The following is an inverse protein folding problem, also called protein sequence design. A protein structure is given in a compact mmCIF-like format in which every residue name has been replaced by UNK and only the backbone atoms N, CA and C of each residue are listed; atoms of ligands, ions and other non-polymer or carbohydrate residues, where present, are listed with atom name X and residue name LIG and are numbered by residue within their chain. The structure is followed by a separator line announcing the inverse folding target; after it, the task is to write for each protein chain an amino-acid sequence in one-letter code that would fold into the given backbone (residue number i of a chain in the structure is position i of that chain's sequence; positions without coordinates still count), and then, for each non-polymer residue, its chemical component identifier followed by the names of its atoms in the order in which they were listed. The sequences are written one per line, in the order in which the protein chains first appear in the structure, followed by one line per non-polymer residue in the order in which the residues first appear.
data_IF_254652460149
#
_entry.id   IF_254652460149
#
_cell.length_a   1.000
_cell.length_b   1.000
_cell.length_c   1.000
_cell.angle_alpha   90.00
_cell.angle_beta   90.00
_cell.angle_gamma   90.00
#
_symmetry.space_group_name_H-M   'P 1'
#
loop_
_entity.id
_entity.type
_entity.pdbx_description
1 polymer ?
#
# COMPACT_ATOMS: atom_id res chain seq x y z
N UNK A 1 -9.57 -8.01 -7.12
CA UNK A 1 -9.84 -8.55 -5.61
C UNK A 1 -9.42 -6.81 -5.10
N UNK A 2 -10.22 -6.71 -4.08
CA UNK A 2 -9.75 -5.24 -3.06
C UNK A 2 -8.96 -5.27 -2.37
N UNK A 3 -7.86 -4.72 -2.41
CA UNK A 3 -7.15 -4.21 -0.96
C UNK A 3 -7.15 -3.42 0.11
N UNK A 4 -7.11 -3.89 1.29
CA UNK A 4 -7.57 -3.49 2.97
C UNK A 4 -6.67 -1.55 2.47
N UNK A 5 -6.99 -1.05 1.89
CA UNK A 5 -6.85 0.44 1.70
C UNK A 5 -8.43 1.21 2.10
N UNK A 6 -8.72 1.54 3.04
CA UNK A 6 -9.89 2.19 3.91
C UNK A 6 -9.52 3.67 4.48
N UNK A 7 -10.34 4.55 3.65
CA UNK A 7 -10.67 5.84 3.65
C UNK A 7 -11.76 6.66 3.53
N UNK A 8 -12.49 7.98 4.08
CA UNK A 8 -13.75 8.18 3.19
C UNK A 8 -12.94 9.31 1.95
N UNK A 9 -11.57 9.14 1.74
CA UNK A 9 -11.13 10.08 0.37
C UNK A 9 -10.45 8.91 -0.59
N UNK A 10 -11.21 9.07 -2.12
CA UNK A 10 -10.49 8.25 -2.83
C UNK A 10 -9.22 8.70 -3.10
N UNK A 11 -8.68 10.31 -3.32
CA UNK A 11 -7.21 10.51 -3.75
C UNK A 11 -6.56 9.72 -2.47
N UNK A 12 -6.72 9.52 -1.41
CA UNK A 12 -6.17 9.07 -0.45
C UNK A 12 -5.75 7.73 -0.67
N UNK A 13 -6.70 7.16 -1.46
CA UNK A 13 -6.67 5.69 -1.72
C UNK A 13 -5.72 5.49 -2.58
N UNK A 14 -5.56 6.32 -3.92
CA UNK A 14 -5.02 5.73 -4.77
C UNK A 14 -3.45 6.89 -4.41
N UNK A 15 -3.15 7.33 -3.81
CA UNK A 15 -1.98 7.63 -3.59
C UNK A 15 -1.41 6.58 -2.28
N UNK A 16 -2.11 6.05 -1.17
CA UNK A 16 -1.85 4.76 -0.87
C UNK A 16 -1.32 4.08 -1.54
N UNK A 17 -2.03 3.23 -2.46
CA UNK A 17 -1.66 2.27 -3.80
C UNK A 17 -0.42 2.69 -4.22
N UNK A 18 0.10 4.18 -5.14
CA UNK A 18 0.93 4.33 -5.12
C UNK A 18 2.26 4.05 -4.41
N UNK A 19 2.03 4.97 -2.84
CA UNK A 19 2.70 4.91 -1.88
C UNK A 19 3.31 2.96 -1.51
N UNK A 20 2.32 2.58 -2.11
CA UNK A 20 2.60 0.82 -1.88
C UNK A 20 3.52 0.28 -2.97
N UNK A 21 3.15 0.68 -3.93
CA UNK A 21 3.68 -0.22 -5.33
C UNK A 21 5.47 0.35 -5.21
N UNK A 22 5.53 1.79 -4.71
CA UNK A 22 7.01 2.35 -4.88
C UNK A 22 7.66 1.95 -3.40
N UNK A 23 6.95 1.33 -2.71
CA UNK A 23 7.67 1.10 -1.16
C UNK A 23 8.09 2.41 -0.02
N UNK A 24 6.89 3.35 -0.38
CA UNK A 24 6.84 4.66 0.57
C UNK A 24 6.65 4.54 1.94
N UNK A 25 6.16 3.59 2.11
CA UNK A 25 6.17 3.16 3.62
C UNK A 25 7.10 2.60 4.30
N UNK A 26 7.10 3.02 5.55
CA UNK A 26 8.39 2.69 6.50
C UNK A 26 8.59 1.27 6.49
N UNK A 27 9.81 0.31 6.25
CA UNK A 27 9.51 -0.42 6.74
C UNK A 27 9.33 -1.27 8.07
N UNK A 28 8.98 -2.73 8.21
CA UNK A 28 9.22 -3.18 9.32
C UNK A 28 10.16 -3.96 9.82
N UNK A 29 10.66 -3.72 11.21
CA UNK A 29 11.91 -4.03 11.12
C UNK A 29 12.32 -5.88 11.38
N UNK A 30 13.05 -6.31 10.86
CA UNK A 30 13.00 -7.47 10.43
C UNK A 30 12.36 -8.32 10.07
N UNK A 31 11.15 -7.84 8.94
CA UNK A 31 10.33 -8.23 7.93
C UNK A 31 11.29 -7.77 6.91
N UNK A 32 11.50 -8.92 5.74
CA UNK A 32 12.27 -8.47 4.06
C UNK A 32 11.03 -9.18 3.19
N UNK A 33 10.02 -9.30 3.49
CA UNK A 33 8.82 -9.93 2.50
C UNK A 33 7.74 -8.55 2.41
N UNK A 34 7.65 -8.96 1.08
CA UNK A 34 6.71 -7.62 0.26
C UNK A 34 5.45 -7.84 -0.66
N UNK A 35 4.35 -7.80 -0.06
CA UNK A 35 3.11 -8.30 -0.98
C UNK A 35 3.04 -7.31 -2.23
N UNK A 36 3.42 -7.97 -3.23
CA UNK A 36 2.65 -6.61 -4.62
C UNK A 36 1.13 -6.27 -4.41
N UNK A 37 0.43 -4.73 -5.23
CA UNK A 37 -0.73 -5.07 -5.44
C UNK A 37 -1.58 -5.96 -6.46
N UNK A 38 -2.63 -6.39 -6.32
CA UNK A 38 -3.22 -7.27 -6.99
C UNK A 38 -3.83 -6.80 -8.21
N UNK A 39 -4.02 -7.29 -9.38
CA UNK A 39 -3.86 -6.96 -10.29
C UNK A 39 -5.53 -6.52 -10.36
#
# INVERSE_FOLDING_TARGET
MFWNFVSHSRDRIERAKDDWRNGRFPAVPDDTEFVPLPD
#
